data_IF_475709177982
#
_entry.id   IF_475709177982
#
_cell.length_a   1.000
_cell.length_b   1.000
_cell.length_c   1.000
_cell.angle_alpha   90.00
_cell.angle_beta   90.00
_cell.angle_gamma   90.00
#
_symmetry.space_group_name_H-M   'P 1'
#
loop_
_entity.id
_entity.type
_entity.pdbx_description
1 polymer ?
#
# COMPACT_ATOMS: atom_id res chain seq x y z
N UNK A 1 60.39 -40.94 2.27
CA UNK A 1 59.05 -41.11 1.93
C UNK A 1 58.69 -40.29 3.24
N UNK A 2 58.30 -38.91 2.78
CA UNK A 2 57.83 -38.07 3.51
C UNK A 2 57.41 -36.89 2.73
N UNK A 3 55.94 -36.51 2.23
CA UNK A 3 55.15 -35.49 1.60
C UNK A 3 54.41 -35.47 2.32
N UNK A 4 54.31 -34.17 2.86
CA UNK A 4 53.31 -33.93 3.87
C UNK A 4 52.53 -32.82 2.88
N UNK A 5 51.47 -32.92 2.49
CA UNK A 5 50.96 -32.15 1.78
C UNK A 5 50.21 -31.38 2.94
N UNK A 6 50.56 -29.78 3.09
CA UNK A 6 49.59 -29.08 3.70
C UNK A 6 48.84 -28.59 3.09
N UNK A 7 47.30 -28.86 3.56
CA UNK A 7 46.34 -28.97 2.68
C UNK A 7 46.15 -27.15 2.98
N UNK A 8 45.84 -25.97 2.70
CA UNK A 8 45.71 -24.74 3.12
C UNK A 8 43.98 -24.65 3.01
N UNK A 9 43.62 -24.72 4.45
CA UNK A 9 42.26 -24.10 4.77
C UNK A 9 42.45 -22.84 4.44
N UNK A 10 42.33 -22.31 3.37
CA UNK A 10 41.94 -21.12 2.45
C UNK A 10 40.52 -20.63 3.09
N UNK A 11 40.32 -20.34 4.58
CA UNK A 11 38.56 -20.33 5.49
C UNK A 11 37.84 -19.13 4.57
N UNK A 12 36.95 -19.91 4.24
CA UNK A 12 35.69 -19.14 3.46
C UNK A 12 34.82 -18.24 4.87
N UNK A 13 36.09 -17.15 5.03
CA UNK A 13 34.87 -15.93 6.17
C UNK A 13 34.21 -15.76 4.97
N UNK A 14 32.90 -16.33 4.61
CA UNK A 14 32.02 -15.56 4.03
C UNK A 14 31.88 -14.10 5.14
N UNK A 15 31.90 -13.07 4.58
CA UNK A 15 31.39 -12.16 4.78
C UNK A 15 30.04 -12.15 5.24
N UNK A 16 29.25 -12.53 6.69
CA UNK A 16 28.15 -12.00 7.15
C UNK A 16 28.35 -10.99 7.38
N UNK A 17 27.91 -9.54 6.35
CA UNK A 17 27.80 -8.60 6.38
C UNK A 17 26.69 -8.39 6.73
N UNK A 18 26.57 -8.72 8.86
CA UNK A 18 25.38 -8.24 9.37
C UNK A 18 24.89 -7.31 9.07
N UNK A 19 24.00 -7.00 8.00
CA UNK A 19 22.96 -5.65 7.75
C UNK A 19 23.01 -5.34 9.52
N UNK A 20 23.24 -4.44 9.68
CA UNK A 20 22.33 -4.06 11.08
C UNK A 20 21.40 -4.00 11.18
N UNK A 21 19.84 -4.64 12.38
CA UNK A 21 18.75 -4.40 12.42
C UNK A 21 17.91 -3.45 11.51
N UNK A 22 17.76 -3.65 10.51
CA UNK A 22 16.75 -2.34 10.09
C UNK A 22 16.07 -1.00 11.20
N UNK A 23 16.06 -0.46 11.05
CA UNK A 23 15.41 0.50 12.54
C UNK A 23 15.15 1.31 11.60
N UNK A 24 13.59 0.97 11.31
CA UNK A 24 12.68 1.88 10.55
C UNK A 24 12.19 3.31 11.06
N UNK A 25 12.46 3.82 12.46
CA UNK A 25 11.88 4.75 13.47
C UNK A 25 13.19 5.90 12.08
N UNK A 26 14.08 5.47 12.29
CA UNK A 26 14.83 6.60 11.31
C UNK A 26 14.92 6.79 9.72
N UNK A 27 13.64 6.07 9.35
CA UNK A 27 13.25 6.34 8.14
C UNK A 27 11.56 6.93 7.95
N UNK A 28 11.28 7.23 9.45
CA UNK A 28 9.69 7.81 9.89
C UNK A 28 9.42 9.15 8.55
N UNK A 29 10.63 10.27 8.93
CA UNK A 29 10.39 11.42 7.59
C UNK A 29 10.57 10.95 6.34
N UNK A 30 11.47 10.49 6.17
CA UNK A 30 11.32 9.04 4.39
C UNK A 30 10.36 8.91 4.12
N UNK A 31 9.81 8.24 4.86
CA UNK A 31 8.06 7.63 4.50
C UNK A 31 6.90 8.60 4.47
N UNK A 32 7.07 9.56 5.62
CA UNK A 32 6.00 10.86 5.28
C UNK A 32 6.49 11.64 4.01
N UNK A 33 7.72 11.83 3.63
CA UNK A 33 8.01 12.75 2.13
C UNK A 33 7.08 11.57 0.93
N UNK A 34 7.58 10.57 1.22
CA UNK A 34 7.14 9.55 -0.30
C UNK A 34 5.45 9.28 -0.48
N UNK A 35 4.67 9.89 0.44
CA UNK A 35 3.50 9.67 0.60
C UNK A 35 2.87 11.21 0.18
N UNK A 36 3.33 12.53 0.78
CA UNK A 36 3.35 13.58 0.54
C UNK A 36 3.67 14.24 -0.81
N UNK A 37 4.98 13.52 -1.27
CA UNK A 37 5.33 13.70 -2.38
C UNK A 37 4.30 13.05 -3.78
N UNK A 38 3.80 11.67 -3.42
CA UNK A 38 2.33 11.60 -3.99
C UNK A 38 1.33 12.40 -3.84
N UNK A 39 0.96 13.15 -3.10
CA UNK A 39 0.24 13.56 -3.05
C UNK A 39 -0.01 15.35 -3.92
N UNK A 40 1.24 15.82 -3.48
CA UNK A 40 1.47 16.97 -4.40
C UNK A 40 1.93 16.88 -5.90
N UNK A 41 2.29 15.37 -6.14
CA UNK A 41 2.47 15.13 -7.76
C UNK A 41 1.12 15.12 -8.02
N UNK A 42 0.33 14.36 -7.46
CA UNK A 42 -1.48 14.50 -7.88
C UNK A 42 -2.00 15.75 -8.33
N UNK A 43 -1.79 16.45 -6.93
CA UNK A 43 -2.13 18.00 -7.37
C UNK A 43 -1.43 19.07 -8.65
N UNK A 44 -0.29 18.81 -8.49
CA UNK A 44 0.60 19.66 -9.49
C UNK A 44 0.92 19.31 -10.64
N UNK A 45 1.36 17.85 -11.19
CA UNK A 45 1.66 17.40 -12.01
C UNK A 45 0.51 16.94 -13.17
N UNK A 46 1.42 16.73 -14.69
CA UNK A 46 0.90 16.09 -15.57
C UNK A 46 0.58 14.86 -15.34
N UNK A 47 -0.53 13.55 -16.11
CA UNK A 47 -0.68 12.27 -15.27
C UNK A 47 0.42 11.57 -15.71
N UNK A 48 1.32 11.46 -16.61
CA UNK A 48 2.05 11.02 -17.30
C UNK A 48 3.25 11.08 -16.40
N UNK A 49 4.08 12.34 -15.36
CA UNK A 49 5.17 12.44 -14.87
C UNK A 49 4.11 11.61 -13.00
N UNK A 50 2.91 11.86 -12.85
CA UNK A 50 2.76 11.48 -11.48
C UNK A 50 2.80 9.64 -12.12
N UNK A 51 1.98 9.07 -13.17
CA UNK A 51 1.96 7.71 -13.11
C UNK A 51 4.08 6.76 -13.32
N UNK A 52 4.24 8.05 -13.66
CA UNK A 52 5.88 7.68 -13.71
C UNK A 52 6.27 7.35 -12.32
N UNK A 53 6.17 8.25 -11.41
CA UNK A 53 6.43 8.04 -10.18
C UNK A 53 5.50 6.91 -9.53
N UNK A 54 4.04 7.02 -9.71
CA UNK A 54 3.87 5.70 -8.42
C UNK A 54 4.13 4.39 -9.31
N UNK A 55 4.62 4.41 -10.58
CA UNK A 55 5.44 2.77 -11.20
C UNK A 55 6.62 2.82 -10.92
N UNK A 56 7.06 3.99 -10.20
CA UNK A 56 8.80 3.74 -9.48
C UNK A 56 8.18 3.12 -7.98
N UNK A 57 7.36 3.57 -7.06
CA UNK A 57 7.15 3.57 -5.63
C UNK A 57 5.96 2.28 -5.52
N UNK A 58 5.41 1.96 -6.12
CA UNK A 58 4.15 1.14 -6.10
C UNK A 58 4.51 -0.50 -6.13
N UNK A 59 4.73 -0.77 -4.62
CA UNK A 59 5.00 -2.20 -4.34
C UNK A 59 4.65 -3.44 -5.27
N UNK A 60 3.53 -3.44 -5.85
CA UNK A 60 3.20 -3.68 -6.79
C UNK A 60 3.25 -4.00 -7.47
N UNK A 61 3.87 -2.98 -8.33
CA UNK A 61 4.53 -3.17 -9.57
C UNK A 61 5.77 -4.19 -10.50
N UNK A 62 6.27 -4.66 -8.25
CA UNK A 62 6.85 -5.81 -8.76
C UNK A 62 6.71 -7.25 -9.20
N UNK A 63 5.58 -7.25 -9.11
CA UNK A 63 4.86 -8.22 -9.32
C UNK A 63 3.92 -8.12 -10.91
N UNK A 64 3.52 -7.00 -11.87
CA UNK A 64 2.93 -7.48 -12.75
C UNK A 64 2.98 -7.83 -13.54
N UNK A 65 4.51 -8.69 -13.86
CA UNK A 65 4.52 -9.67 -14.93
C UNK A 65 4.00 -10.34 -14.84
N UNK A 66 3.63 -11.31 -13.36
CA UNK A 66 3.06 -12.57 -13.16
C UNK A 66 1.61 -12.03 -13.45
N UNK A 67 0.74 -11.07 -13.40
CA UNK A 67 -0.23 -10.66 -13.49
C UNK A 67 -0.70 -10.19 -14.49
N UNK A 68 0.11 -10.44 -16.47
CA UNK A 68 -0.44 -9.84 -17.33
C UNK A 68 -0.22 -8.41 -17.66
N UNK A 69 0.51 -8.27 -16.45
CA UNK A 69 0.87 -6.89 -16.94
C UNK A 69 -0.43 -5.94 -16.10
N UNK A 70 -1.06 -6.33 -15.46
CA UNK A 70 -2.81 -5.92 -14.53
C UNK A 70 -1.69 -4.87 -13.18
N UNK A 71 -2.73 -4.60 -12.70
CA UNK A 71 -2.05 -3.16 -11.67
C UNK A 71 -2.93 -3.72 -10.67
N UNK A 72 -2.69 -3.64 -8.88
CA UNK A 72 -3.11 -4.45 -8.19
C UNK A 72 -3.85 -3.22 -7.67
N UNK A 73 -5.62 -2.84 -7.44
CA UNK A 73 -6.28 -2.12 -6.88
C UNK A 73 -7.05 -2.43 -6.03
N UNK A 74 -7.43 -2.19 -4.78
CA UNK A 74 -8.31 -2.13 -3.86
C UNK A 74 -8.96 -3.65 -3.48
N UNK A 75 -7.54 -4.89 -3.44
CA UNK A 75 -8.16 -5.75 -3.33
C UNK A 75 -7.94 -7.24 -4.69
N UNK A 76 -7.47 -6.33 -5.58
CA UNK A 76 -7.70 -7.19 -7.15
C UNK A 76 -6.99 -6.29 -8.30
N UNK A 77 -6.19 -7.58 -9.40
CA UNK A 77 -5.73 -7.09 -10.47
C UNK A 77 -6.40 -6.43 -11.50
N UNK A 78 -6.13 -5.14 -12.04
CA UNK A 78 -7.44 -4.84 -12.90
C UNK A 78 -6.35 -4.63 -13.90
N UNK A 79 -7.26 -4.29 -15.33
CA UNK A 79 -7.00 -3.98 -16.00
C UNK A 79 -5.76 -2.37 -16.21
N UNK A 80 -4.50 -2.23 -17.12
CA UNK A 80 -3.46 -0.85 -17.06
C UNK A 80 -4.78 0.26 -17.14
N UNK A 81 -5.41 -0.08 -18.10
CA UNK A 81 -6.53 0.86 -18.75
C UNK A 81 -7.31 1.86 -17.89
N UNK A 82 -7.84 0.67 -17.42
CA UNK A 82 -8.77 0.77 -16.16
C UNK A 82 -8.02 1.65 -14.76
N UNK A 83 -6.97 1.09 -14.06
CA UNK A 83 -6.23 1.71 -13.65
C UNK A 83 -5.73 3.06 -13.48
N UNK A 84 -5.40 3.29 -15.05
CA UNK A 84 -5.10 4.62 -15.59
C UNK A 84 -6.28 5.21 -15.24
N UNK A 85 -7.24 5.05 -15.78
CA UNK A 85 -8.97 6.13 -15.42
C UNK A 85 -8.86 6.54 -13.77
N UNK A 86 -8.67 5.24 -12.90
CA UNK A 86 -8.88 5.48 -11.29
C UNK A 86 -7.99 6.38 -11.21
N UNK A 87 -6.65 6.63 -11.28
CA UNK A 87 -5.94 7.67 -11.00
C UNK A 87 -5.83 8.89 -11.94
N UNK A 88 -6.23 8.61 -12.93
CA UNK A 88 -6.89 10.28 -13.68
C UNK A 88 -8.54 10.73 -12.70
N UNK A 89 -9.23 9.88 -12.54
CA UNK A 89 -10.11 10.87 -11.55
C UNK A 89 -9.71 10.95 -10.05
N UNK A 90 -8.86 10.19 -9.60
CA UNK A 90 -8.26 10.39 -7.77
C UNK A 90 -7.51 12.00 -8.14
N UNK A 91 -6.98 12.33 -9.31
CA UNK A 91 -5.74 13.18 -9.48
C UNK A 91 -6.86 14.18 -9.94
N UNK A 92 -7.79 14.25 -10.76
CA UNK A 92 -9.14 15.59 -10.56
C UNK A 92 -9.60 15.89 -9.45
N UNK A 93 -10.16 14.98 -8.26
CA UNK A 93 -10.07 15.12 -7.26
C UNK A 93 -9.34 16.36 -6.02
N UNK A 94 -8.05 15.66 -6.76
CA UNK A 94 -7.07 16.97 -5.84
C UNK A 94 -6.70 17.81 -6.72
N UNK A 95 -6.74 18.51 -7.64
CA UNK A 95 -6.79 19.46 -8.44
C UNK A 95 -7.71 20.28 -8.49
N UNK A 96 -8.74 19.58 -8.58
CA UNK A 96 -10.17 20.46 -7.88
C UNK A 96 -10.32 20.93 -6.47
N UNK A 97 -9.29 20.28 -5.60
CA UNK A 97 -9.45 20.77 -4.34
C UNK A 97 -10.58 20.25 -3.54
N UNK A 98 -11.38 18.88 -4.22
CA UNK A 98 -12.58 18.01 -3.64
C UNK A 98 -11.68 16.84 -2.86
N UNK A 99 -10.51 16.51 -3.01
CA UNK A 99 -9.82 16.34 -1.83
C UNK A 99 -8.67 16.83 -1.48
N UNK A 100 -8.82 17.74 0.03
CA UNK A 100 -8.00 18.79 0.42
C UNK A 100 -6.98 18.46 2.19
N UNK A 101 -6.14 19.46 2.00
CA UNK A 101 -6.01 19.10 4.01
C UNK A 101 -5.43 18.08 4.26
N UNK A 102 -4.94 17.22 3.20
CA UNK A 102 -3.92 15.72 3.42
C UNK A 102 -3.10 16.35 4.38
N UNK A 103 -3.04 15.44 5.61
CA UNK A 103 -1.37 15.32 6.63
C UNK A 103 -1.36 14.15 6.87
N UNK A 104 -0.30 14.05 7.64
CA UNK A 104 0.02 12.84 8.03
C UNK A 104 0.38 12.51 9.57
N UNK A 105 -0.75 12.95 10.52
CA UNK A 105 -0.13 13.32 11.73
C UNK A 105 0.06 12.62 12.95
N UNK A 106 0.48 11.29 12.56
CA UNK A 106 1.54 10.09 13.07
C UNK A 106 1.78 8.98 12.14
N UNK A 107 3.27 9.09 12.54
CA UNK A 107 3.54 7.63 11.82
C UNK A 107 4.55 6.10 12.96
N UNK A 108 4.25 5.35 13.51
CA UNK A 108 4.45 4.48 14.36
C UNK A 108 5.01 2.77 13.44
N UNK A 109 6.17 2.50 14.10
CA UNK A 109 7.06 1.66 13.49
C UNK A 109 6.20 0.40 14.43
N UNK A 110 5.72 -0.15 13.57
CA UNK A 110 5.20 -2.01 14.19
C UNK A 110 6.14 -3.00 14.52
N UNK A 111 6.91 -2.34 13.52
CA UNK A 111 7.92 -3.86 13.33
C UNK A 111 9.01 -3.96 12.07
N UNK A 112 9.94 -4.64 11.53
CA UNK A 112 10.69 -4.64 10.58
C UNK A 112 11.06 -6.03 10.28
N UNK A 113 11.24 -6.75 9.20
CA UNK A 113 11.83 -8.11 8.79
C UNK A 113 12.19 -8.10 7.79
N UNK A 114 13.53 -9.20 7.39
CA UNK A 114 14.11 -9.08 5.74
C UNK A 114 13.20 -10.33 5.34
N UNK A 115 12.77 -9.83 4.02
CA UNK A 115 11.94 -10.49 2.78
C UNK A 115 13.22 -10.96 2.11
N UNK A 116 13.02 -12.05 1.37
CA UNK A 116 13.74 -12.60 0.16
C UNK A 116 13.90 -10.84 -0.98
N UNK A 117 12.49 -10.70 -1.44
CA UNK A 117 13.00 -9.34 -1.78
C UNK A 117 13.84 -7.97 -1.17
N UNK A 118 13.99 -7.98 0.07
CA UNK A 118 14.69 -6.98 0.69
C UNK A 118 13.78 -6.81 2.25
N UNK A 119 14.41 -5.60 2.44
CA UNK A 119 13.97 -4.83 3.98
C UNK A 119 13.03 -4.53 4.23
N UNK A 120 11.68 -4.65 4.63
CA UNK A 120 10.79 -4.39 4.86
C UNK A 120 10.36 -3.73 6.54
N UNK A 121 9.56 -2.23 6.36
CA UNK A 121 9.29 -1.63 7.33
C UNK A 121 7.76 -1.86 7.53
N UNK A 122 6.92 -1.98 8.59
CA UNK A 122 5.90 -2.18 9.09
C UNK A 122 5.59 -0.83 9.84
N UNK A 123 4.54 0.48 9.15
CA UNK A 123 4.75 1.73 9.81
C UNK A 123 2.93 1.73 9.77
N UNK A 124 2.62 2.05 11.16
CA UNK A 124 0.89 2.16 11.27
C UNK A 124 1.00 4.13 10.76
N UNK A 125 0.50 4.37 9.81
CA UNK A 125 -0.13 5.79 9.93
C UNK A 125 -1.41 6.69 10.33
N UNK A 126 -1.34 7.74 10.94
CA UNK A 126 -2.77 8.24 11.45
C UNK A 126 -2.92 9.66 10.10
N UNK A 127 -3.37 9.71 9.05
CA UNK A 127 -3.75 10.84 8.47
C UNK A 127 -5.31 11.05 8.81
N UNK A 128 -5.39 12.80 7.98
CA UNK A 128 -6.02 13.51 8.10
C UNK A 128 -6.21 14.27 6.69
N UNK A 129 -7.82 13.96 5.86
CA UNK A 129 -7.93 14.67 4.56
C UNK A 129 -9.78 14.89 4.32
N UNK A 130 -9.91 16.13 3.76
CA UNK A 130 -11.18 16.76 3.29
C UNK A 130 -11.44 15.95 2.01
N UNK A 131 -12.60 15.35 2.52
CA UNK A 131 -12.88 14.51 1.23
C UNK A 131 -14.45 15.33 0.39
N UNK A 132 -14.80 15.95 -0.70
CA UNK A 132 -16.25 16.42 -0.96
C UNK A 132 -16.62 17.23 0.62
N UNK A 133 -15.68 17.96 0.96
CA UNK A 133 -16.13 18.45 2.08
C UNK A 133 -16.52 17.67 3.24
N UNK A 134 -15.92 16.61 3.34
CA UNK A 134 -16.59 16.05 4.56
C UNK A 134 -14.59 15.54 5.08
N UNK A 135 -14.42 15.65 6.57
CA UNK A 135 -13.69 15.37 7.22
C UNK A 135 -13.48 14.02 7.50
N UNK A 136 -12.07 13.44 7.37
CA UNK A 136 -11.86 11.89 7.41
C UNK A 136 -10.61 12.09 8.43
N UNK A 137 -10.64 11.61 9.53
CA UNK A 137 -9.53 10.80 9.88
C UNK A 137 -9.41 9.07 9.68
N UNK A 138 -8.25 8.76 9.09
CA UNK A 138 -7.73 7.56 8.65
C UNK A 138 -6.42 6.74 9.30
N UNK A 139 -7.01 5.63 9.81
CA UNK A 139 -5.36 4.43 9.91
C UNK A 139 -5.58 3.72 9.47
N UNK A 140 -4.33 3.55 9.18
CA UNK A 140 -3.99 2.45 7.65
C UNK A 140 -2.43 2.02 8.54
N UNK A 141 -2.13 0.55 8.03
CA UNK A 141 -0.76 0.33 8.19
C UNK A 141 -0.01 0.29 6.56
N UNK A 142 1.03 0.67 6.47
CA UNK A 142 1.98 1.01 5.40
C UNK A 142 2.95 0.04 5.12
N UNK A 143 3.41 -0.87 4.55
CA UNK A 143 4.51 -1.65 4.43
C UNK A 143 5.44 -0.85 3.43
N UNK A 144 6.42 -1.13 3.80
CA UNK A 144 7.73 0.39 2.85
C UNK A 144 8.89 -1.12 2.93
N UNK A 145 8.99 -1.50 1.61
CA UNK A 145 10.31 -2.37 1.12
C UNK A 145 10.92 -1.57 0.55
N UNK A 146 12.79 -1.99 1.14
CA UNK A 146 13.90 -1.25 0.16
C UNK A 146 14.11 -2.80 -0.36
N UNK A 147 14.23 -2.36 -1.60
CA UNK A 147 14.55 -3.71 -2.67
C UNK A 147 16.01 -4.00 -2.22
N UNK A 148 16.72 -5.36 -2.44
CA UNK A 148 18.14 -5.90 -2.45
C UNK A 148 18.81 -5.26 -3.50
N UNK A 149 18.18 -5.51 -4.90
CA UNK A 149 18.45 -4.44 -6.13
C UNK A 149 18.84 -3.30 -5.97
N UNK A 150 17.96 -2.61 -5.62
CA UNK A 150 17.79 -0.94 -5.32
C UNK A 150 17.71 -0.31 -4.24
N UNK A 151 18.87 -0.65 -3.57
CA UNK A 151 18.93 -0.02 -2.08
C UNK A 151 18.73 1.25 -1.77
N UNK A 152 18.62 2.37 -2.73
CA UNK A 152 18.34 4.01 -2.86
C UNK A 152 16.61 4.33 -2.94
N UNK A 153 15.90 2.84 -3.16
CA UNK A 153 14.56 3.08 -3.17
C UNK A 153 13.82 2.64 -2.28
N UNK A 154 12.86 3.02 -1.32
CA UNK A 154 11.36 2.57 -0.99
C UNK A 154 10.21 2.61 -2.09
N UNK A 155 9.58 1.24 -1.75
CA UNK A 155 8.36 0.76 -2.49
C UNK A 155 7.52 0.43 -1.18
N UNK A 156 6.21 1.38 -1.39
CA UNK A 156 4.99 1.62 -0.75
C UNK A 156 4.25 0.44 -0.98
N UNK A 157 3.51 0.13 0.10
CA UNK A 157 2.29 -0.85 -0.09
C UNK A 157 1.44 -0.27 0.90
N UNK A 158 0.12 0.27 0.71
CA UNK A 158 -0.96 0.53 1.71
C UNK A 158 -1.85 -0.60 1.72
N UNK A 159 -1.73 -1.45 3.25
CA UNK A 159 -2.67 -2.61 3.72
C UNK A 159 -4.18 -2.33 4.13
N UNK A 160 -5.18 -2.48 3.42
CA UNK A 160 -6.49 -2.46 3.49
C UNK A 160 -7.28 -3.02 4.40
N UNK A 161 -6.77 -4.57 4.33
CA UNK A 161 -7.50 -5.47 5.08
C UNK A 161 -8.41 -6.29 4.56
N UNK A 162 -8.15 -6.18 2.99
CA UNK A 162 -9.53 -6.68 2.18
C UNK A 162 -8.54 -7.73 1.73
N UNK A 163 -7.23 -7.87 1.21
CA UNK A 163 -5.89 -8.19 0.41
C UNK A 163 -6.47 -9.93 0.74
N UNK A 164 -6.70 -11.00 -0.46
CA UNK A 164 -6.95 -11.93 -0.36
C UNK A 164 -5.53 -12.88 -0.04
N UNK A 165 -5.48 -14.00 1.20
CA UNK A 165 -4.42 -14.84 1.09
C UNK A 165 -3.45 -14.76 0.21
N UNK A 166 -3.88 -15.20 -0.85
CA UNK A 166 -3.12 -15.65 -1.93
C UNK A 166 -2.42 -14.60 -2.27
N UNK A 167 -2.81 -13.29 -2.59
CA UNK A 167 -2.12 -12.32 -2.63
C UNK A 167 -1.35 -11.23 -1.39
N UNK A 168 -1.26 -11.87 -0.16
CA UNK A 168 -0.36 -11.64 0.95
C UNK A 168 0.57 -12.24 1.00
N UNK A 169 0.46 -13.69 0.96
CA UNK A 169 1.55 -14.46 0.41
C UNK A 169 2.92 -14.59 -0.70
N UNK A 170 1.55 -13.63 -1.83
CA UNK A 170 2.54 -13.26 -3.14
C UNK A 170 3.46 -12.19 -2.85
N UNK A 171 2.67 -11.26 -2.07
CA UNK A 171 3.58 -9.81 -1.55
C UNK A 171 4.16 -10.05 -0.56
N UNK A 172 4.27 -10.49 0.36
CA UNK A 172 4.67 -10.94 1.52
C UNK A 172 4.89 -12.19 2.40
N UNK A 173 6.41 -13.11 0.99
CA UNK A 173 6.15 -14.69 1.49
C UNK A 173 6.59 -14.35 2.82
N UNK A 174 6.28 -15.37 3.84
CA UNK A 174 6.61 -15.53 5.44
C UNK A 174 6.73 -13.87 5.68
N UNK A 175 5.37 -13.52 6.19
CA UNK A 175 5.07 -12.66 6.34
C UNK A 175 5.16 -12.37 8.08
N UNK A 176 5.97 -12.37 9.45
CA UNK A 176 5.90 -12.20 10.22
C UNK A 176 4.96 -12.24 11.28
N UNK A 177 4.51 -13.42 12.13
CA UNK A 177 3.42 -13.79 12.81
C UNK A 177 3.33 -13.00 14.13
N UNK A 178 4.70 -12.02 14.53
CA UNK A 178 4.63 -10.99 15.51
C UNK A 178 3.95 -9.69 15.38
N UNK A 179 4.16 -9.62 14.13
CA UNK A 179 3.68 -8.13 13.61
C UNK A 179 2.15 -8.49 12.97
N UNK A 180 1.45 -7.64 13.69
CA UNK A 180 -0.01 -7.72 14.04
C UNK A 180 -0.76 -6.69 12.73
N UNK A 181 -1.05 -7.06 11.45
CA UNK A 181 -1.67 -5.77 10.83
C UNK A 181 -3.05 -5.27 11.21
N UNK A 182 -3.16 -4.25 11.06
CA UNK A 182 -4.65 -3.79 11.36
C UNK A 182 -5.51 -3.08 9.44
N UNK A 183 -6.58 -3.69 9.65
CA UNK A 183 -7.63 -2.74 8.32
C UNK A 183 -7.82 -1.55 8.64
N UNK A 184 -7.97 -0.71 7.28
CA UNK A 184 -7.97 0.56 6.90
C UNK A 184 -9.24 0.98 8.05
N UNK A 185 -8.99 1.88 9.01
CA UNK A 185 -10.44 2.55 9.28
C UNK A 185 -10.49 4.19 9.23
N UNK A 186 -11.73 4.71 8.92
CA UNK A 186 -12.12 6.14 8.32
C UNK A 186 -13.19 6.24 9.49
N UNK A 187 -13.01 7.42 10.45
CA UNK A 187 -13.43 7.74 11.72
C UNK A 187 -14.19 6.69 12.32
N UNK A 188 -13.46 6.01 12.76
CA UNK A 188 -13.97 4.73 13.54
C UNK A 188 -14.81 3.36 12.30
N UNK A 189 -14.87 3.77 11.25
CA UNK A 189 -15.42 2.54 10.05
C UNK A 189 -14.64 1.94 9.67
N UNK A 190 -15.25 0.50 9.39
CA UNK A 190 -14.24 -0.55 8.19
C UNK A 190 -14.03 0.23 6.88
N UNK A 191 -13.27 -0.37 6.15
CA UNK A 191 -13.09 -0.19 4.69
C UNK A 191 -15.02 -0.27 3.75
N UNK A 192 -15.28 -1.30 4.07
CA UNK A 192 -16.72 -1.46 3.49
C UNK A 192 -17.31 -0.42 3.18
N UNK A 193 -18.09 -0.45 5.05
CA UNK A 193 -18.66 0.72 5.13
C UNK A 193 -18.54 2.10 4.79
N UNK A 194 -17.06 2.38 4.45
CA UNK A 194 -16.66 3.91 4.01
C UNK A 194 -17.11 4.15 2.09
N UNK A 195 -16.48 2.65 1.53
CA UNK A 195 -16.84 2.43 0.15
C UNK A 195 -17.97 2.57 0.01
N UNK A 196 -18.77 2.34 -0.06
CA UNK A 196 -20.12 2.21 0.15
C UNK A 196 -20.80 3.67 0.18
N UNK A 197 -20.86 4.78 1.77
CA UNK A 197 -21.04 5.51 1.50
C UNK A 197 -20.59 6.62 0.66
N UNK A 198 -19.16 6.61 0.47
CA UNK A 198 -18.03 7.54 -0.71
C UNK A 198 -18.74 7.31 -1.63
N UNK A 199 -19.68 6.16 -2.19
CA UNK A 199 -19.94 5.82 -3.76
C UNK A 199 -21.61 6.16 -3.61
N UNK A 200 -21.71 6.42 -2.63
CA UNK A 200 -23.65 6.81 -2.76
C UNK A 200 -23.44 8.51 -2.40
N UNK A 201 -22.21 9.03 -2.05
CA UNK A 201 -21.88 10.21 -2.13
C UNK A 201 -21.42 10.94 -3.12
N UNK A 202 -20.96 10.50 -3.98
CA UNK A 202 -20.44 10.44 -5.36
C UNK A 202 -21.47 10.89 -6.17
N UNK A 203 -22.82 9.55 -6.23
CA UNK A 203 -23.98 10.33 -7.08
C UNK A 203 -24.82 11.41 -6.20
N UNK A 204 -25.06 11.67 -4.86
CA UNK A 204 -25.47 12.86 -4.55
C UNK A 204 -24.58 14.38 -4.93
N UNK A 205 -23.25 14.40 -4.51
CA UNK A 205 -22.47 15.03 -4.67
C UNK A 205 -22.74 15.91 -6.33
N UNK A 206 -22.65 14.87 -7.13
CA UNK A 206 -22.57 15.11 -8.55
C UNK A 206 -24.24 15.42 -9.17
N UNK A 207 -25.20 15.62 -8.10
CA UNK A 207 -26.74 15.50 -8.68
C UNK A 207 -26.75 14.44 -9.40
N UNK A 208 -26.16 13.10 -9.83
CA UNK A 208 -26.26 12.09 -10.66
C UNK A 208 -27.65 10.97 -10.26
N UNK A 209 -28.87 10.82 -10.85
CA UNK A 209 -29.64 9.75 -9.49
C UNK A 209 -28.81 8.35 -9.91
N UNK A 210 -29.45 7.81 -8.37
CA UNK A 210 -29.02 6.61 -8.52
C UNK A 210 -29.42 5.51 -9.00
N UNK A 211 -28.98 4.93 -10.00
CA UNK A 211 -29.78 3.53 -11.22
C UNK A 211 -29.64 2.58 -10.04
N UNK A 212 -30.86 1.76 -10.20
CA UNK A 212 -30.84 0.73 -9.46
C UNK A 212 -29.82 -0.50 -9.57
N UNK A 213 -29.03 -1.14 -10.90
CA UNK A 213 -27.86 -1.25 -10.89
C UNK A 213 -26.88 -0.40 -10.09
N UNK A 214 -26.95 0.58 -10.23
CA UNK A 214 -25.45 1.19 -9.37
C UNK A 214 -25.58 0.80 -7.74
N UNK A 215 -26.93 0.93 -7.17
CA UNK A 215 -27.50 0.23 -6.03
C UNK A 215 -26.89 -1.20 -5.89
N UNK A 216 -27.10 -2.16 -6.50
CA UNK A 216 -26.84 -3.36 -6.47
C UNK A 216 -25.53 -3.42 -6.31
N UNK A 217 -24.46 -2.92 -7.25
CA UNK A 217 -23.43 -3.28 -7.01
C UNK A 217 -22.72 -2.16 -5.98
N UNK A 218 -23.36 -0.96 -5.60
CA UNK A 218 -22.75 -0.89 -4.31
C UNK A 218 -22.95 -1.94 -2.96
N UNK A 219 -24.43 -2.35 -2.98
CA UNK A 219 -24.57 -3.51 -1.74
C UNK A 219 -23.73 -4.45 -2.11
N UNK A 220 -23.42 -5.09 -3.72
CA UNK A 220 -22.67 -6.12 -3.75
C UNK A 220 -20.95 -6.07 -3.84
N UNK A 221 -20.50 -4.78 -3.77
CA UNK A 221 -19.32 -4.64 -3.08
C UNK A 221 -18.90 -4.92 -2.05
N UNK A 222 -20.21 -3.66 -1.21
CA UNK A 222 -20.24 -4.03 0.23
C UNK A 222 -20.09 -5.62 1.07
N UNK A 223 -21.20 -6.25 0.80
CA UNK A 223 -20.83 -7.37 1.00
C UNK A 223 -19.70 -8.15 0.81
N UNK A 224 -18.91 -8.07 -0.16
CA UNK A 224 -18.00 -8.67 -0.54
C UNK A 224 -16.46 -8.34 0.32
N UNK A 225 -16.70 -7.01 -0.11
CA UNK A 225 -15.54 -6.14 1.60
C UNK A 225 -15.55 -6.98 2.78
N UNK A 226 -16.97 -6.86 3.39
CA UNK A 226 -17.18 -7.19 4.86
C UNK A 226 -16.63 -8.76 4.60
N UNK A 227 -17.12 -9.58 3.83
CA UNK A 227 -16.70 -11.03 3.74
C UNK A 227 -15.29 -11.39 3.67
N UNK A 228 -14.52 -10.08 3.03
CA UNK A 228 -13.05 -10.03 2.91
C UNK A 228 -12.72 -9.64 4.30
N UNK A 229 -12.95 -9.07 5.35
CA UNK A 229 -12.46 -8.67 6.27
C UNK A 229 -13.01 -9.38 7.53
N UNK A 230 -13.70 -10.29 7.56
CA UNK A 230 -14.35 -11.41 8.44
C UNK A 230 -13.58 -12.27 7.91
N UNK A 231 -12.79 -12.91 6.75
CA UNK A 231 -11.87 -13.98 6.85
C UNK A 231 -10.25 -13.57 7.06
N UNK A 232 -10.49 -12.52 7.20
CA UNK A 232 -9.19 -11.94 7.58
C UNK A 232 -9.11 -11.60 8.96
N UNK A 233 -10.47 -12.08 9.91
CA UNK A 233 -10.29 -11.75 11.30
C UNK A 233 -10.59 -10.49 11.58
N UNK A 234 -11.05 -9.47 10.83
CA UNK A 234 -11.02 -8.15 11.73
C UNK A 234 -12.22 -7.80 11.78
N UNK A 235 -13.30 -8.35 11.54
CA UNK A 235 -14.61 -8.08 11.87
C UNK A 235 -15.76 -9.53 11.88
N UNK A 236 -16.41 -9.65 13.07
CA UNK A 236 -17.49 -10.91 12.98
C UNK A 236 -18.65 -11.47 12.29
#
# INVERSE_FOLDING_TARGET
MKHIVMLGLIGLFSSYSFAGNLDCHNYSVTFKNIEYQRIALAKTANNLVNQHYLDQHDYTMLFKTAHNAKRYYLGHWIDQNQAKSYQMSINEYFKTNKIKNFKINDIRTKGSYTSALGEVCVMESKAEYVLMDIPYQMRYDSLYLRHNQNKGRWYLYNYIGIESKKDMTEFFPEFPTNIQLNAVEYNGQNFAEIVEQQSRRYYEYHSIPLSVEAENNIIKTKKRNLSLLRKNGFIE
#
